data_IF_796564949800
#
_entry.id   IF_796564949800
#
_cell.length_a   1.000
_cell.length_b   1.000
_cell.length_c   1.000
_cell.angle_alpha   90.00
_cell.angle_beta   90.00
_cell.angle_gamma   90.00
#
_symmetry.space_group_name_H-M   'P 1'
#
loop_
_entity.id
_entity.type
_entity.pdbx_description
1 polymer ?
#
# COMPACT_ATOMS: atom_id res chain seq x y z
N UNK A 1 -44.39 18.09 8.54
CA UNK A 1 -42.49 17.21 8.54
C UNK A 1 -42.06 18.69 8.41
N UNK A 2 -40.87 18.87 9.17
CA UNK A 2 -40.12 20.06 9.52
C UNK A 2 -38.89 19.63 8.86
N UNK A 3 -38.41 20.00 7.28
CA UNK A 3 -37.69 19.61 6.15
C UNK A 3 -36.07 19.64 7.43
N UNK A 4 -35.97 21.11 7.81
CA UNK A 4 -34.52 20.41 8.39
C UNK A 4 -34.27 19.76 9.10
N UNK A 5 -35.45 19.27 10.09
CA UNK A 5 -34.99 17.82 11.08
C UNK A 5 -34.30 16.81 10.33
N UNK A 6 -34.88 16.65 8.80
CA UNK A 6 -34.45 15.35 8.02
C UNK A 6 -33.06 15.55 7.70
N UNK A 7 -32.49 16.64 7.13
CA UNK A 7 -31.23 17.65 6.93
C UNK A 7 -29.69 16.99 7.57
N UNK A 8 -30.58 17.98 8.89
CA UNK A 8 -29.60 17.55 9.60
C UNK A 8 -28.77 15.86 10.67
N UNK A 9 -30.00 15.12 10.90
CA UNK A 9 -30.13 14.19 10.70
C UNK A 9 -29.11 13.00 9.89
N UNK A 10 -29.31 13.42 8.53
CA UNK A 10 -29.01 13.00 7.39
C UNK A 10 -27.27 13.24 7.29
N UNK A 11 -26.96 14.29 7.58
CA UNK A 11 -25.31 15.22 8.02
C UNK A 11 -24.92 14.31 9.23
N UNK A 12 -25.52 13.71 10.35
CA UNK A 12 -24.60 13.39 11.49
C UNK A 12 -24.94 11.77 11.22
N UNK A 13 -25.58 11.13 10.79
CA UNK A 13 -25.24 9.63 10.30
C UNK A 13 -23.98 9.46 8.90
N UNK A 14 -23.88 10.44 7.98
CA UNK A 14 -22.81 10.30 7.02
C UNK A 14 -21.75 10.26 7.93
N UNK A 15 -21.37 11.21 8.58
CA UNK A 15 -20.34 11.84 9.36
C UNK A 15 -19.94 10.83 10.50
N UNK A 16 -20.70 10.19 11.41
CA UNK A 16 -20.60 8.73 11.47
C UNK A 16 -20.26 7.68 11.07
N UNK A 17 -21.07 7.26 10.04
CA UNK A 17 -20.77 6.41 9.04
C UNK A 17 -19.11 6.88 8.06
N UNK A 18 -18.76 8.21 8.53
CA UNK A 18 -17.26 8.19 7.87
C UNK A 18 -16.32 7.99 8.55
N UNK A 19 -16.13 8.28 10.03
CA UNK A 19 -15.69 8.34 10.67
C UNK A 19 -15.38 6.83 10.93
N UNK A 20 -16.21 5.87 11.55
CA UNK A 20 -16.12 4.54 11.66
C UNK A 20 -15.46 4.08 10.58
N UNK A 21 -15.78 3.96 8.82
CA UNK A 21 -14.68 4.09 8.14
C UNK A 21 -13.01 4.10 8.20
N UNK A 22 -13.09 5.49 8.34
CA UNK A 22 -11.55 6.03 9.14
C UNK A 22 -11.05 5.01 9.92
N UNK A 23 -11.80 4.85 10.75
CA UNK A 23 -11.36 4.08 11.97
C UNK A 23 -11.27 2.94 11.95
N UNK A 24 -11.94 2.11 11.58
CA UNK A 24 -11.57 0.39 11.17
C UNK A 24 -10.70 0.11 10.05
N UNK A 25 -10.39 1.25 9.13
CA UNK A 25 -9.31 1.09 7.84
C UNK A 25 -8.14 0.89 8.33
N UNK A 26 -7.71 2.18 9.51
CA UNK A 26 -6.48 2.33 9.67
C UNK A 26 -6.19 1.59 10.96
N UNK A 27 -7.60 1.04 11.63
CA UNK A 27 -7.43 -0.73 13.05
C UNK A 27 -6.50 -1.53 12.31
N UNK A 28 -7.34 -1.83 10.56
CA UNK A 28 -7.50 -3.04 9.76
C UNK A 28 -5.57 -3.28 9.39
N UNK A 29 -5.66 -2.00 9.15
CA UNK A 29 -4.55 -1.91 8.42
C UNK A 29 -2.98 -1.58 9.01
N UNK A 30 -3.60 -1.14 10.22
CA UNK A 30 -2.18 -1.78 11.58
C UNK A 30 -2.25 -2.65 11.78
N UNK A 31 -3.00 -3.53 11.79
CA UNK A 31 -2.95 -5.32 12.16
C UNK A 31 -2.46 -5.97 11.04
N UNK A 32 -2.75 -5.83 9.36
CA UNK A 32 -2.09 -6.25 8.43
C UNK A 32 -1.03 -5.67 8.39
N UNK A 33 -0.29 -5.15 8.34
CA UNK A 33 1.22 -4.18 8.41
C UNK A 33 2.17 -4.73 9.43
N UNK A 34 1.59 -5.13 10.89
CA UNK A 34 2.15 -6.02 11.83
C UNK A 34 1.73 -7.45 11.49
N UNK A 35 0.96 -7.86 10.72
CA UNK A 35 0.93 -9.54 10.36
C UNK A 35 2.27 -9.33 8.47
N UNK A 36 1.99 -8.92 8.15
CA UNK A 36 3.39 -8.89 7.19
C UNK A 36 4.25 -8.65 7.82
N UNK A 37 4.88 -7.38 8.75
CA UNK A 37 6.30 -7.82 9.28
C UNK A 37 6.50 -9.43 9.88
N UNK A 38 5.52 -10.00 10.17
CA UNK A 38 5.90 -10.98 11.08
C UNK A 38 6.21 -12.06 9.97
N UNK A 39 5.14 -11.89 9.06
CA UNK A 39 5.28 -12.98 8.06
C UNK A 39 6.59 -13.22 7.13
N UNK A 40 7.22 -11.43 6.96
CA UNK A 40 8.37 -11.09 6.57
C UNK A 40 9.72 -11.38 7.57
N UNK A 41 9.41 -11.57 8.80
CA UNK A 41 10.65 -11.98 9.66
C UNK A 41 10.34 -13.05 9.74
N UNK A 42 9.51 -14.04 9.63
CA UNK A 42 9.66 -15.32 9.76
C UNK A 42 10.32 -15.87 8.08
N UNK A 43 9.82 -15.67 7.39
CA UNK A 43 10.58 -15.53 6.02
C UNK A 43 11.99 -15.96 6.09
N UNK A 44 12.61 -14.35 6.67
CA UNK A 44 14.15 -13.74 6.76
C UNK A 44 14.49 -15.41 7.88
N UNK A 45 13.92 -15.25 8.81
CA UNK A 45 14.31 -16.01 9.66
C UNK A 45 14.49 -17.97 9.15
N UNK A 46 13.80 -18.57 8.53
CA UNK A 46 13.95 -19.41 7.78
C UNK A 46 14.61 -19.57 6.19
N UNK A 47 15.26 -18.57 6.10
CA UNK A 47 15.75 -18.51 4.80
C UNK A 47 14.67 -18.89 3.90
N UNK A 48 13.42 -18.73 3.69
CA UNK A 48 12.57 -19.39 2.39
C UNK A 48 13.12 -18.70 1.43
N UNK A 49 13.06 -19.33 0.44
CA UNK A 49 13.22 -18.76 -1.15
C UNK A 49 12.25 -17.93 -1.81
N UNK A 50 12.33 -17.25 -2.14
CA UNK A 50 11.77 -16.29 -3.12
C UNK A 50 10.88 -17.16 -4.04
N UNK A 51 8.87 -17.08 -4.22
CA UNK A 51 8.50 -17.65 -4.82
C UNK A 51 8.61 -17.76 -6.75
N UNK A 52 9.44 -16.70 -6.77
CA UNK A 52 9.47 -16.11 -8.25
C UNK A 52 8.43 -15.29 -8.74
N UNK A 53 8.96 -14.80 -10.00
CA UNK A 53 7.57 -13.69 -10.49
C UNK A 53 6.45 -14.02 -10.98
N UNK A 54 6.51 -15.17 -11.39
CA UNK A 54 4.89 -15.77 -12.02
C UNK A 54 4.00 -16.22 -10.67
N UNK A 55 4.35 -16.67 -9.44
CA UNK A 55 3.68 -17.16 -8.67
C UNK A 55 3.60 -15.93 -7.62
N UNK A 56 4.52 -14.82 -7.54
CA UNK A 56 3.91 -13.31 -6.99
C UNK A 56 3.19 -12.97 -7.28
N UNK A 57 2.85 -12.85 -8.81
CA UNK A 57 2.28 -12.21 -9.80
C UNK A 57 0.67 -12.66 -9.58
N UNK A 58 0.64 -13.95 -9.61
CA UNK A 58 -0.64 -15.03 -9.76
C UNK A 58 -1.12 -14.65 -8.11
N UNK A 59 -0.58 -15.27 -6.85
CA UNK A 59 -0.85 -15.23 -5.75
C UNK A 59 -1.18 -13.56 -5.39
N UNK A 60 -0.54 -12.41 -5.89
CA UNK A 60 -0.58 -11.20 -5.65
C UNK A 60 -2.67 -11.02 -6.05
N UNK A 61 -2.71 -11.15 -7.46
CA UNK A 61 -3.59 -10.38 -8.12
C UNK A 61 -4.67 -11.58 -7.90
N UNK A 62 -4.61 -12.62 -7.37
CA UNK A 62 -5.63 -14.04 -7.35
C UNK A 62 -6.09 -13.64 -5.77
N UNK A 63 -5.20 -13.16 -4.46
CA UNK A 63 -6.00 -12.61 -3.61
C UNK A 63 -6.40 -11.42 -3.40
N UNK A 64 -6.12 -10.46 -4.14
CA UNK A 64 -6.55 -9.67 -4.19
C UNK A 64 -8.11 -9.05 -5.01
N UNK A 65 -8.11 -10.46 -6.15
CA UNK A 65 -9.55 -10.82 -6.81
C UNK A 65 -9.91 -11.19 -5.62
N UNK A 66 -10.14 -12.32 -4.79
CA UNK A 66 -10.78 -12.74 -3.64
C UNK A 66 -11.03 -11.73 -2.44
N UNK A 67 -10.20 -10.96 -2.35
CA UNK A 67 -10.73 -9.82 -1.22
C UNK A 67 -11.84 -9.05 -1.97
N UNK A 68 -11.51 -8.27 -3.12
CA UNK A 68 -12.46 -7.91 -3.96
C UNK A 68 -14.02 -8.52 -3.81
N UNK A 69 -13.79 -9.68 -4.52
CA UNK A 69 -15.12 -10.46 -4.58
C UNK A 69 -16.04 -11.01 -2.83
N UNK A 70 -15.15 -10.55 -2.14
CA UNK A 70 -15.40 -11.22 -0.34
C UNK A 70 -15.35 -9.49 0.44
N UNK A 71 -15.35 -8.51 -0.17
CA UNK A 71 -15.38 -7.60 0.69
C UNK A 71 -16.43 -7.05 1.55
N UNK A 72 -17.44 -7.27 0.99
CA UNK A 72 -18.91 -7.25 2.28
C UNK A 72 -19.13 -8.53 3.34
N UNK A 73 -18.13 -9.21 3.16
CA UNK A 73 -18.17 -10.74 4.04
C UNK A 73 -16.84 -10.20 5.01
N UNK A 74 -17.79 -11.26 6.32
CA UNK A 74 -16.21 -11.64 6.93
C UNK A 74 -15.02 -12.21 6.14
N UNK A 75 -15.44 -13.16 5.18
CA UNK A 75 -13.81 -14.00 4.42
C UNK A 75 -13.28 -12.74 3.76
N UNK A 76 -13.95 -11.53 3.81
CA UNK A 76 -12.70 -10.54 2.71
C UNK A 76 -12.02 -10.53 4.25
N UNK A 77 -12.00 -9.94 5.15
CA UNK A 77 -10.60 -9.58 6.31
C UNK A 77 -9.87 -10.75 6.15
N UNK A 78 -10.15 -11.99 5.94
CA UNK A 78 -9.38 -13.21 5.85
C UNK A 78 -8.32 -13.31 4.73
N UNK A 79 -9.45 -12.94 3.57
CA UNK A 79 -8.16 -12.83 2.27
C UNK A 79 -7.51 -11.16 2.73
N UNK A 80 -7.46 -10.40 3.21
CA UNK A 80 -6.62 -9.24 3.35
C UNK A 80 -5.34 -10.29 4.04
N UNK A 81 -5.34 -10.71 5.05
CA UNK A 81 -4.47 -11.00 5.82
C UNK A 81 -4.24 -12.07 5.34
N UNK A 82 -4.42 -13.34 4.42
CA UNK A 82 -3.83 -13.90 3.07
C UNK A 82 -2.79 -13.03 2.44
N UNK A 83 -3.24 -12.42 1.92
CA UNK A 83 -2.87 -11.34 0.83
C UNK A 83 -1.96 -10.24 1.27
N UNK A 84 -1.89 -10.08 3.18
CA UNK A 84 -0.56 -9.11 3.22
C UNK A 84 0.44 -9.93 3.80
N UNK A 85 0.02 -11.58 4.00
CA UNK A 85 0.73 -11.89 4.93
C UNK A 85 1.40 -12.79 3.34
N UNK A 86 0.94 -13.01 2.47
CA UNK A 86 1.62 -13.25 1.04
C UNK A 86 2.79 -12.20 0.57
N UNK A 87 2.19 -11.00 0.87
CA UNK A 87 3.11 -10.10 0.55
C UNK A 87 4.24 -9.61 1.29
N UNK A 88 4.25 -10.31 2.67
CA UNK A 88 5.31 -10.01 3.65
C UNK A 88 6.20 -11.24 3.68
N UNK A 89 5.57 -12.26 3.25
CA UNK A 89 6.52 -13.51 2.97
C UNK A 89 7.36 -13.13 1.66
N UNK A 90 6.80 -12.96 0.34
CA UNK A 90 7.85 -12.16 -0.69
C UNK A 90 8.62 -10.90 -0.45
N UNK A 91 8.86 -10.09 0.77
CA UNK A 91 9.64 -9.31 1.18
C UNK A 91 10.31 -10.13 2.31
N UNK A 92 10.42 -11.16 3.02
CA UNK A 92 11.16 -11.58 3.46
C UNK A 92 12.94 -11.86 2.52
N UNK A 93 12.84 -12.36 1.41
CA UNK A 93 13.95 -13.11 0.60
C UNK A 93 14.76 -11.76 0.37
N UNK A 94 13.31 -11.12 0.04
CA UNK A 94 14.32 -9.12 -0.67
C UNK A 94 15.03 -8.23 0.66
N UNK A 95 14.33 -8.29 1.31
CA UNK A 95 14.91 -7.87 2.76
C UNK A 95 16.46 -8.37 3.75
N UNK A 96 16.38 -9.90 3.14
CA UNK A 96 17.94 -11.07 3.42
C UNK A 96 18.69 -10.63 2.21
N UNK A 97 18.29 -10.27 1.21
CA UNK A 97 19.52 -10.07 0.01
C UNK A 97 20.04 -8.33 -0.07
N UNK A 98 19.21 -7.36 0.62
CA UNK A 98 19.36 -5.75 1.65
C UNK A 98 20.28 -6.27 2.35
N UNK A 99 20.14 -6.62 3.59
CA UNK A 99 20.59 -7.00 4.96
C UNK A 99 22.62 -7.63 4.47
N UNK A 100 22.39 -8.39 3.62
CA UNK A 100 23.99 -9.16 3.55
C UNK A 100 24.66 -8.01 2.57
N UNK A 101 24.25 -6.51 1.95
CA UNK A 101 24.94 -5.56 1.72
C UNK A 101 25.86 -4.79 2.70
N UNK A 102 27.17 -4.49 2.59
CA UNK A 102 27.57 -4.02 3.85
C UNK A 102 26.87 -2.71 4.19
N UNK A 103 26.14 -1.92 4.06
CA UNK A 103 25.49 -0.59 4.70
C UNK A 103 23.48 -1.35 5.25
N UNK A 104 23.75 -2.51 4.58
CA UNK A 104 22.17 -3.12 4.27
C UNK A 104 21.00 -2.59 5.11
N UNK A 105 21.44 -2.86 6.73
CA UNK A 105 20.50 -2.29 7.56
C UNK A 105 20.27 -0.73 7.89
N UNK A 106 21.30 -0.05 7.42
CA UNK A 106 21.10 1.16 7.45
C UNK A 106 19.73 1.59 5.83
N UNK A 107 19.79 0.87 4.90
CA UNK A 107 19.30 1.50 3.70
C UNK A 107 17.60 0.39 3.85
N UNK A 108 17.90 -0.39 4.70
CA UNK A 108 16.35 -1.24 5.50
C UNK A 108 16.01 0.23 6.39
N UNK A 109 16.25 0.21 7.09
CA UNK A 109 16.25 1.70 7.96
C UNK A 109 15.33 2.73 7.56
N UNK A 110 16.51 3.45 6.61
CA UNK A 110 15.72 4.63 6.21
C UNK A 110 14.84 4.49 4.97
N UNK A 111 14.48 2.96 4.56
CA UNK A 111 13.39 2.75 3.35
C UNK A 111 12.08 2.74 4.56
N UNK A 112 12.23 2.17 5.55
CA UNK A 112 11.78 1.84 6.90
C UNK A 112 11.03 3.52 7.37
N UNK A 113 12.00 4.25 7.67
CA UNK A 113 11.55 5.46 8.27
C UNK A 113 11.07 6.59 7.11
N UNK A 114 11.59 6.05 5.84
CA UNK A 114 11.33 7.20 4.78
C UNK A 114 9.77 7.03 4.61
N UNK A 115 9.28 5.37 4.02
CA UNK A 115 8.17 5.22 3.93
C UNK A 115 7.02 5.97 5.51
N UNK A 116 7.19 5.45 6.12
CA UNK A 116 6.35 5.94 7.64
C UNK A 116 5.99 7.62 7.69
N UNK A 117 7.29 8.06 7.39
CA UNK A 117 6.78 9.58 7.43
C UNK A 117 6.03 9.87 5.68
N UNK A 118 6.46 9.86 5.20
CA UNK A 118 5.60 9.69 3.83
C UNK A 118 3.99 9.06 4.17
N UNK A 119 3.76 7.98 4.30
CA UNK A 119 2.21 7.76 5.00
C UNK A 119 1.81 8.29 6.17
N UNK A 120 2.33 8.68 6.83
CA UNK A 120 1.88 9.38 8.40
C UNK A 120 1.58 11.10 8.03
N UNK A 121 2.72 11.20 7.31
CA UNK A 121 2.76 12.48 6.81
C UNK A 121 1.33 13.18 5.90
N UNK A 122 1.47 12.18 4.89
CA UNK A 122 0.31 12.00 3.73
C UNK A 122 -1.15 12.71 4.26
N UNK A 123 -1.84 11.08 4.83
CA UNK A 123 -2.26 10.66 5.62
C UNK A 123 -2.68 11.70 6.70
N UNK A 124 -2.01 12.50 7.27
CA UNK A 124 -2.12 13.29 8.85
C UNK A 124 -2.47 14.76 7.91
N UNK A 125 -2.17 15.16 6.88
CA UNK A 125 -2.09 16.39 6.22
C UNK A 125 -3.29 16.35 5.62
N UNK A 126 -4.34 15.61 4.71
CA UNK A 126 -5.69 14.95 4.60
C UNK A 126 -6.34 15.02 5.40
N UNK A 127 -6.61 14.31 6.53
CA UNK A 127 -7.30 14.47 7.39
C UNK A 127 -7.53 15.22 7.92
N UNK A 128 -6.43 16.38 8.18
CA UNK A 128 -6.58 17.93 9.03
C UNK A 128 -6.69 18.86 7.92
N UNK A 129 -6.74 18.79 6.63
CA UNK A 129 -7.03 20.09 5.87
C UNK A 129 -8.29 19.75 5.24
N UNK A 130 -8.82 18.04 5.04
CA UNK A 130 -9.51 17.60 4.61
C UNK A 130 -9.49 17.92 2.92
N UNK A 131 -8.70 18.87 2.50
CA UNK A 131 -8.81 18.90 0.84
C UNK A 131 -8.91 17.57 0.09
N UNK A 132 -9.72 17.73 -0.94
CA UNK A 132 -10.58 17.07 -2.21
C UNK A 132 -9.33 16.82 -2.94
N UNK A 133 -8.79 15.57 -2.98
CA UNK A 133 -8.07 14.89 -4.13
C UNK A 133 -8.34 13.96 -4.91
N UNK A 134 -10.03 13.79 -5.01
CA UNK A 134 -10.31 12.77 -5.93
C UNK A 134 -10.19 12.57 -7.36
N UNK A 135 -9.61 14.11 -8.19
CA UNK A 135 -9.04 14.59 -9.22
C UNK A 135 -8.01 13.91 -10.02
N UNK A 136 -7.43 13.21 -8.82
CA UNK A 136 -5.71 12.29 -9.09
C UNK A 136 -5.90 10.92 -9.32
N UNK A 137 -8.01 10.53 -9.37
CA UNK A 137 -7.81 8.97 -9.35
C UNK A 137 -7.72 8.51 -10.84
N UNK A 138 -8.06 9.26 -12.05
CA UNK A 138 -7.47 9.24 -13.45
C UNK A 138 -6.40 8.79 -13.74
N UNK A 139 -5.29 10.01 -13.33
CA UNK A 139 -4.05 10.21 -13.42
C UNK A 139 -3.20 9.09 -13.02
N UNK A 140 -3.67 8.90 -11.23
CA UNK A 140 -2.61 7.40 -10.52
C UNK A 140 -3.24 6.65 -11.39
N UNK A 141 -4.28 5.96 -11.53
CA UNK A 141 -4.75 4.82 -12.43
C UNK A 141 -3.97 4.02 -13.83
N UNK A 142 -3.73 5.51 -14.32
CA UNK A 142 -2.99 5.66 -15.52
C UNK A 142 -1.61 5.37 -15.55
N UNK A 143 -1.11 6.26 -14.65
CA UNK A 143 0.14 6.23 -14.10
C UNK A 143 0.92 4.83 -13.20
N UNK A 144 0.17 4.42 -12.66
CA UNK A 144 0.42 3.28 -11.98
C UNK A 144 0.42 1.68 -12.99
N UNK A 145 -0.67 1.95 -13.96
CA UNK A 145 -0.19 0.61 -15.05
C UNK A 145 0.68 1.16 -16.02
N UNK A 146 0.93 2.50 -16.33
CA UNK A 146 2.28 2.77 -17.01
C UNK A 146 3.49 2.20 -16.48
N UNK A 147 3.86 2.65 -15.13
CA UNK A 147 4.72 1.94 -14.41
C UNK A 147 4.77 0.46 -14.12
N UNK A 148 3.88 0.25 -14.03
CA UNK A 148 3.65 -1.46 -13.75
C UNK A 148 4.16 -2.04 -14.64
N UNK A 149 3.85 -1.64 -16.28
CA UNK A 149 4.43 -2.28 -17.40
C UNK A 149 5.59 -1.98 -17.73
N UNK A 150 6.09 -0.48 -17.22
CA UNK A 150 7.86 -0.38 -17.47
C UNK A 150 8.37 -1.07 -16.69
N UNK A 151 8.03 -1.46 -15.84
CA UNK A 151 8.15 -2.49 -14.41
C UNK A 151 8.65 -3.49 -15.00
N UNK A 152 7.79 -4.48 -15.42
CA UNK A 152 7.84 -5.97 -16.37
C UNK A 152 8.47 -6.07 -17.35
N UNK A 153 8.79 -4.57 -18.16
CA UNK A 153 9.66 -4.35 -19.30
C UNK A 153 11.37 -4.32 -19.01
N UNK A 154 10.93 -3.44 -17.68
CA UNK A 154 12.78 -3.23 -17.33
C UNK A 154 13.43 -4.59 -17.09
N UNK A 155 12.50 -5.54 -16.26
CA UNK A 155 12.82 -6.87 -15.94
C UNK A 155 13.44 -7.76 -16.92
N UNK A 156 12.32 -7.93 -18.03
CA UNK A 156 12.63 -8.62 -19.06
C UNK A 156 13.94 -8.12 -20.43
N UNK A 157 14.13 -6.75 -20.36
CA UNK A 157 15.02 -6.18 -21.04
C UNK A 157 16.49 -6.06 -20.06
N UNK A 158 16.39 -6.21 -18.79
CA UNK A 158 17.66 -6.23 -17.89
C UNK A 158 18.27 -5.03 -18.09
N UNK A 159 17.14 -3.79 -17.68
CA UNK A 159 17.37 -2.63 -17.85
C UNK A 159 17.18 -1.59 -16.60
N UNK A 160 18.57 -2.14 -15.98
CA UNK A 160 18.72 -1.05 -14.55
C UNK A 160 18.14 0.36 -14.34
N UNK A 161 19.01 1.28 -15.15
CA UNK A 161 18.38 2.89 -15.33
C UNK A 161 16.45 2.89 -15.59
N UNK A 162 15.90 2.33 -16.12
CA UNK A 162 14.57 2.06 -16.22
C UNK A 162 13.89 1.36 -15.02
N UNK A 163 14.68 0.39 -14.31
CA UNK A 163 14.30 0.21 -12.95
C UNK A 163 14.14 0.94 -11.98
N UNK A 164 15.35 2.00 -11.96
CA UNK A 164 15.78 2.88 -10.88
C UNK A 164 14.44 3.95 -11.29
N UNK A 165 13.97 4.18 -12.63
CA UNK A 165 13.30 5.39 -12.93
C UNK A 165 11.87 4.83 -12.63
N UNK A 166 11.29 3.67 -12.80
CA UNK A 166 10.41 3.05 -12.40
C UNK A 166 10.06 3.09 -10.95
N UNK A 167 10.98 2.67 -9.98
CA UNK A 167 11.15 2.71 -8.54
C UNK A 167 10.52 4.15 -7.96
N UNK A 168 11.60 5.14 -8.54
CA UNK A 168 11.23 6.61 -8.44
C UNK A 168 9.73 7.41 -8.95
N UNK A 169 9.11 7.01 -10.33
CA UNK A 169 7.75 7.03 -9.97
C UNK A 169 6.60 6.36 -9.76
N UNK A 170 7.05 4.66 -9.04
CA UNK A 170 6.13 4.32 -8.16
C UNK A 170 6.20 5.10 -6.46
N UNK A 171 7.67 5.70 -6.19
CA UNK A 171 7.65 6.20 -4.60
C UNK A 171 6.96 7.86 -5.04
N UNK A 172 6.54 8.63 -6.02
CA UNK A 172 5.39 9.65 -6.36
C UNK A 172 4.06 9.38 -6.56
N UNK A 173 3.69 8.20 -7.16
CA UNK A 173 2.51 7.92 -7.67
C UNK A 173 1.97 6.91 -6.05
N UNK A 174 2.66 6.16 -5.39
CA UNK A 174 2.16 5.82 -3.97
C UNK A 174 1.74 6.67 -3.37
N UNK A 175 2.68 7.83 -3.25
CA UNK A 175 2.89 8.81 -2.36
C UNK A 175 1.15 9.51 -2.55
N UNK A 176 1.05 9.86 -4.45
CA UNK A 176 -0.63 10.33 -4.73
C UNK A 176 -1.58 9.90 -4.45
N UNK A 177 -1.37 8.23 -4.14
CA UNK A 177 -2.39 7.35 -3.68
C UNK A 177 -2.33 7.14 -2.53
N UNK A 178 -1.99 7.40 -1.81
CA UNK A 178 -1.93 7.69 -0.40
C UNK A 178 -3.17 9.06 0.53
N UNK A 179 -2.71 10.10 -0.69
CA UNK A 179 -3.51 11.26 -0.24
C UNK A 179 -4.94 11.00 -1.04
N UNK A 180 -4.77 10.32 -2.30
CA UNK A 180 -6.27 9.98 -2.88
C UNK A 180 -7.16 9.07 -2.44
N UNK A 181 -6.72 8.15 -1.64
CA UNK A 181 -7.45 7.39 -0.79
C UNK A 181 -7.76 7.80 0.34
N UNK A 182 -7.11 8.46 1.17
CA UNK A 182 -7.02 8.76 2.55
C UNK A 182 -8.52 10.06 2.47
N UNK A 183 -8.24 11.24 1.50
CA UNK A 183 -9.14 11.85 0.53
C UNK A 183 -10.45 11.04 0.38
N UNK A 184 -10.69 9.93 -0.07
CA UNK A 184 -11.79 9.49 -0.92
C UNK A 184 -12.04 8.54 0.47
N UNK A 185 -11.73 8.17 1.39
CA UNK A 185 -12.21 7.75 2.51
C UNK A 185 -13.58 8.76 3.78
N UNK A 186 -12.40 9.60 3.75
CA UNK A 186 -13.03 11.04 4.55
C UNK A 186 -14.31 12.06 4.00
N UNK A 187 -14.29 11.89 2.37
CA UNK A 187 -15.14 12.50 1.51
C UNK A 187 -16.44 11.54 1.90
N UNK A 188 -16.33 10.04 1.93
CA UNK A 188 -17.21 9.09 1.95
C UNK A 188 -17.60 8.49 0.39
N UNK A 189 -16.40 8.36 -0.75
CA UNK A 189 -16.17 7.62 -1.66
C UNK A 189 -15.85 6.26 -1.67
N UNK A 190 -15.12 6.07 -0.56
CA UNK A 190 -14.68 4.63 -0.36
C UNK A 190 -15.58 4.43 1.03
N UNK A 191 -16.58 3.76 1.47
CA UNK A 191 -17.02 2.90 2.10
C UNK A 191 -16.67 1.58 3.06
N UNK A 192 -15.85 0.95 2.00
CA UNK A 192 -15.59 -0.45 2.55
C UNK A 192 -14.36 -0.41 2.95
N UNK A 193 -14.05 -0.27 4.30
CA UNK A 193 -12.82 -0.60 4.95
C UNK A 193 -11.75 -1.46 4.63
N UNK A 194 -12.24 -2.36 4.24
CA UNK A 194 -11.35 -4.17 3.58
C UNK A 194 -10.52 -3.37 2.27
N UNK A 195 -11.12 -2.36 1.28
CA UNK A 195 -10.91 -2.54 0.32
C UNK A 195 -9.89 -1.14 0.06
N UNK A 196 -10.34 -0.03 1.13
CA UNK A 196 -9.33 0.97 1.65
C UNK A 196 -8.00 0.40 2.23
N UNK A 197 -8.55 0.03 3.36
CA UNK A 197 -7.07 -1.02 3.75
C UNK A 197 -6.21 -1.94 2.42
N UNK A 198 -7.06 -2.07 1.87
CA UNK A 198 -5.71 -3.09 0.69
C UNK A 198 -5.12 -1.95 0.09
N UNK A 199 -5.79 -1.24 -0.52
CA UNK A 199 -5.65 0.15 -1.03
C UNK A 199 -3.82 0.80 -0.64
N UNK A 200 -4.49 1.34 0.60
CA UNK A 200 -3.17 1.62 1.63
C UNK A 200 -1.87 0.53 2.00
N UNK A 201 -2.41 -0.25 2.51
CA UNK A 201 -1.47 -1.55 2.21
C UNK A 201 -0.51 -1.59 1.32
N UNK A 202 -1.04 -1.56 0.17
CA UNK A 202 -0.75 -1.86 -1.48
C UNK A 202 0.87 -0.78 -1.40
N UNK A 203 -0.55 0.72 -1.33
CA UNK A 203 0.33 1.94 -1.13
C UNK A 203 1.87 1.70 -0.82
N UNK A 204 1.70 1.85 0.62
CA UNK A 204 3.21 1.51 1.66
C UNK A 204 4.08 0.27 1.52
N UNK A 205 3.05 -0.70 0.62
CA UNK A 205 4.11 -2.25 0.76
C UNK A 205 5.27 -1.42 -0.97
N UNK A 206 4.29 -1.12 -1.58
CA UNK A 206 5.37 -0.69 -2.84
C UNK A 206 6.33 0.55 -2.71
N UNK A 207 5.77 1.97 -1.66
CA UNK A 207 6.32 3.07 -1.07
C UNK A 207 7.50 2.27 -0.97
N UNK A 208 7.63 1.10 0.42
CA UNK A 208 8.71 0.82 0.66
C UNK A 208 9.42 -0.06 0.13
N UNK A 209 9.10 -1.00 -0.91
CA UNK A 209 10.20 -1.99 -1.54
C UNK A 209 10.79 -0.58 -2.84
N UNK A 210 10.50 0.40 -3.35
CA UNK A 210 10.68 1.60 -3.93
C UNK A 210 11.67 2.11 -3.45
N UNK A 211 11.51 2.78 -2.27
CA UNK A 211 12.81 3.32 -1.33
C UNK A 211 13.76 2.08 -0.90
N UNK A 212 13.41 1.20 -0.71
CA UNK A 212 14.30 0.09 -0.38
C UNK A 212 15.36 0.20 -2.07
N UNK A 213 14.98 -0.23 -3.11
CA UNK A 213 15.45 -0.26 -4.03
C UNK A 213 16.13 0.84 -4.70
N UNK A 214 15.90 2.17 -4.51
CA UNK A 214 16.63 3.67 -4.62
C UNK A 214 17.56 3.38 -3.48
N UNK A 215 17.54 3.56 -2.20
CA UNK A 215 18.29 3.48 -1.29
C UNK A 215 19.33 2.91 -1.34
N UNK A 216 19.25 1.29 -1.97
CA UNK A 216 20.15 0.24 -2.11
C UNK A 216 21.18 0.69 -3.24
N UNK A 217 20.46 1.19 -4.14
CA UNK A 217 21.39 1.80 -5.54
C UNK A 217 22.29 2.96 -5.20
N UNK A 218 22.18 3.37 -4.40
CA UNK A 218 22.53 4.72 -4.11
C UNK A 218 23.53 4.56 -2.94
N UNK A 219 23.44 3.48 -2.38
CA UNK A 219 24.62 2.94 -0.92
C UNK A 219 25.90 1.86 -2.35
N UNK A 220 25.51 1.81 -3.24
CA UNK A 220 26.64 1.33 -3.60
C UNK A 220 27.08 1.67 -4.35
N UNK A 221 27.35 3.17 -4.52
CA UNK A 221 28.40 3.93 -5.66
C UNK A 221 29.08 4.53 -5.02
#
# INVERSE_FOLDING_TARGET
MNPQVTTLGRSQSAALSTNKVVRNTYMLLSMTLAFSALTAGLSMALNLPHPGMIITLVGYFGLLFLTTKFRDSGLGIAFVFALTGFMGYTLGPILNAYLSLPNGGQVVMMAMGGTAAIFLGLSAYVMTTRKDFSFMGGFLMVGILVAFLAGIGAIFFEMPGLSLAVSAMFVLLMSGLILYETSNIIHGGETNYIMATVTLFVSIFNLFTSLLHLLGFASND
#
